data_IF_271271813233
#
_entry.id   IF_271271813233
#
_cell.length_a   1.000
_cell.length_b   1.000
_cell.length_c   1.000
_cell.angle_alpha   90.00
_cell.angle_beta   90.00
_cell.angle_gamma   90.00
#
_symmetry.space_group_name_H-M   'P 1'
#
loop_
_entity.id
_entity.type
_entity.pdbx_description
1 polymer ?
#
# COMPACT_ATOMS: atom_id res chain seq x y z
N UNK A 1 26.18 -40.81 24.93
CA UNK A 1 25.94 -39.61 25.54
C UNK A 1 26.08 -38.75 25.12
N UNK A 2 27.73 -38.45 24.50
CA UNK A 2 28.18 -37.31 23.95
C UNK A 2 27.71 -37.06 22.55
N UNK A 3 26.41 -37.31 21.96
CA UNK A 3 25.77 -36.34 20.47
C UNK A 3 24.75 -36.30 21.23
N UNK A 4 23.73 -36.52 22.41
CA UNK A 4 22.66 -35.12 22.52
C UNK A 4 23.13 -34.14 23.02
N UNK A 5 24.43 -34.07 23.70
CA UNK A 5 24.98 -32.56 24.35
C UNK A 5 25.54 -31.81 23.06
N UNK A 6 25.37 -32.33 21.86
CA UNK A 6 25.69 -31.38 20.86
C UNK A 6 24.45 -30.57 20.40
N UNK A 7 23.45 -31.17 20.33
CA UNK A 7 21.76 -30.97 20.04
C UNK A 7 21.69 -29.69 21.14
N UNK A 8 21.65 -29.92 21.89
CA UNK A 8 20.94 -29.11 22.87
C UNK A 8 21.82 -27.70 22.97
N UNK A 9 23.40 -27.75 22.29
CA UNK A 9 24.04 -26.12 22.89
C UNK A 9 23.71 -25.64 21.52
N UNK A 10 23.21 -26.27 20.24
CA UNK A 10 22.84 -24.97 19.18
C UNK A 10 21.39 -24.45 19.43
N UNK A 11 20.76 -25.16 20.25
CA UNK A 11 19.02 -24.62 20.74
C UNK A 11 19.33 -23.50 21.60
N UNK A 12 20.41 -22.80 22.45
CA UNK A 12 20.24 -22.20 23.10
C UNK A 12 21.09 -20.66 22.77
N UNK A 13 21.96 -21.14 21.19
CA UNK A 13 22.32 -19.60 20.38
C UNK A 13 21.70 -18.49 19.71
N UNK A 14 20.45 -18.84 19.53
CA UNK A 14 19.70 -17.74 19.08
C UNK A 14 18.85 -16.56 19.87
N UNK A 15 19.35 -16.23 21.23
CA UNK A 15 18.78 -15.41 21.97
C UNK A 15 19.43 -13.91 21.23
N UNK A 16 18.62 -13.26 20.16
CA UNK A 16 19.10 -12.21 19.62
C UNK A 16 18.25 -11.17 20.33
N UNK A 17 18.83 -10.54 21.69
CA UNK A 17 18.45 -9.56 22.63
C UNK A 17 18.77 -8.43 21.70
N UNK A 18 17.90 -8.14 20.58
CA UNK A 18 17.68 -6.58 20.13
C UNK A 18 17.13 -5.72 21.38
N UNK A 19 18.60 -5.04 21.79
CA UNK A 19 18.59 -4.07 22.24
C UNK A 19 17.19 -3.44 22.00
N UNK A 20 16.12 -2.95 21.59
CA UNK A 20 15.79 -1.93 21.21
C UNK A 20 15.90 -0.28 21.68
N UNK A 21 17.32 -0.35 21.47
CA UNK A 21 17.62 1.12 21.80
C UNK A 21 17.12 2.01 20.75
N UNK A 22 16.14 2.53 21.25
CA UNK A 22 15.02 3.75 20.10
C UNK A 22 16.24 5.09 19.59
N UNK A 23 17.34 4.80 18.88
CA UNK A 23 18.11 5.21 18.59
C UNK A 23 17.25 6.75 17.69
N UNK A 24 17.75 8.11 17.81
CA UNK A 24 17.19 9.14 17.09
C UNK A 24 16.54 9.01 15.89
N UNK A 25 17.57 8.13 15.14
CA UNK A 25 17.17 8.23 13.95
C UNK A 25 15.91 6.61 13.75
N UNK A 26 16.14 5.72 14.46
CA UNK A 26 15.10 5.05 14.56
C UNK A 26 13.54 5.48 14.51
N UNK A 27 13.74 6.88 15.62
CA UNK A 27 12.58 7.37 15.76
C UNK A 27 11.79 8.39 14.95
N UNK A 28 12.99 8.91 13.93
CA UNK A 28 12.44 9.62 12.88
C UNK A 28 11.93 8.68 12.13
N UNK A 29 12.33 7.76 11.97
CA UNK A 29 11.93 7.04 10.77
C UNK A 29 10.68 6.17 10.85
N UNK A 30 10.66 6.28 12.23
CA UNK A 30 9.13 5.72 12.41
C UNK A 30 7.88 7.01 12.43
N UNK A 31 8.76 8.24 13.10
CA UNK A 31 7.52 9.01 12.82
C UNK A 31 7.34 9.73 11.34
N UNK A 32 8.13 9.44 10.23
CA UNK A 32 7.83 9.81 9.05
C UNK A 32 7.04 8.56 8.67
N UNK A 33 7.30 7.01 8.66
CA UNK A 33 6.59 6.34 8.44
C UNK A 33 4.86 6.14 9.50
N UNK A 34 4.78 6.98 10.06
CA UNK A 34 3.36 6.63 10.84
C UNK A 34 2.61 8.30 10.94
N UNK A 35 3.61 9.36 10.38
CA UNK A 35 3.05 10.41 10.11
C UNK A 35 1.99 10.91 9.09
N UNK A 36 0.93 10.70 10.02
CA UNK A 36 -0.83 10.94 9.24
C UNK A 36 -0.69 11.94 8.48
N UNK A 37 -0.31 13.23 8.45
CA UNK A 37 -0.26 14.31 7.96
C UNK A 37 0.85 14.01 6.68
N UNK A 38 1.83 13.44 6.70
CA UNK A 38 2.94 13.17 5.42
C UNK A 38 1.69 11.94 4.32
N UNK A 39 0.97 10.94 5.63
CA UNK A 39 0.09 10.24 4.11
C UNK A 39 -1.22 10.60 3.95
N UNK A 40 -1.84 12.11 4.52
CA UNK A 40 -2.42 13.14 3.77
C UNK A 40 -2.27 13.67 2.64
N UNK A 41 -0.90 13.79 2.79
CA UNK A 41 -0.02 15.19 1.85
C UNK A 41 0.06 14.34 0.71
N UNK A 42 0.45 13.24 0.81
CA UNK A 42 1.05 12.17 -0.35
C UNK A 42 -0.65 11.19 -0.91
N UNK A 43 -2.07 11.38 -0.70
CA UNK A 43 -2.88 11.35 -1.28
C UNK A 43 -3.50 12.47 -1.58
N UNK A 44 -3.06 13.53 -1.33
CA UNK A 44 -3.92 14.85 -1.86
C UNK A 44 -3.01 15.01 -2.78
N UNK A 45 -1.62 14.60 -2.86
CA UNK A 45 -1.19 14.70 -4.14
C UNK A 45 -0.88 13.64 -5.36
N UNK A 46 -1.37 12.72 -5.11
CA UNK A 46 -1.97 11.85 -5.65
C UNK A 46 -3.19 11.53 -6.02
N UNK A 47 -4.73 12.48 -5.47
CA UNK A 47 -5.39 13.07 -6.31
C UNK A 47 -5.36 13.98 -7.03
N UNK A 48 -4.71 14.84 -6.98
CA UNK A 48 -4.11 15.92 -7.49
C UNK A 48 -3.66 15.67 -9.03
N UNK A 49 -2.55 14.28 -9.28
CA UNK A 49 -2.52 13.87 -10.24
C UNK A 49 -3.14 13.19 -11.09
N UNK A 50 -4.23 12.18 -10.67
CA UNK A 50 -5.30 12.07 -11.31
C UNK A 50 -6.07 13.25 -11.85
N UNK A 51 -6.59 14.48 -11.05
CA UNK A 51 -7.15 15.18 -11.52
C UNK A 51 -6.45 15.93 -12.72
N UNK A 52 -4.94 16.36 -13.05
CA UNK A 52 -4.17 16.49 -13.76
C UNK A 52 -4.26 15.62 -15.50
N UNK A 53 -4.44 14.62 -15.12
CA UNK A 53 -4.87 13.34 -16.09
C UNK A 53 -6.18 12.73 -16.70
N UNK A 54 -7.28 13.21 -15.72
CA UNK A 54 -8.53 13.18 -15.80
C UNK A 54 -8.86 14.82 -16.92
N UNK A 55 -8.37 16.13 -16.46
CA UNK A 55 -8.10 17.05 -17.44
C UNK A 55 -7.65 16.81 -18.59
N UNK A 56 -6.44 16.41 -18.38
CA UNK A 56 -5.66 15.48 -20.08
C UNK A 56 -7.24 14.84 -21.07
N UNK A 57 -7.20 13.37 -19.96
CA UNK A 57 -8.00 12.71 -20.88
C UNK A 57 -9.92 13.16 -21.35
N UNK A 58 -10.14 13.79 -21.02
CA UNK A 58 -11.36 15.06 -21.14
C UNK A 58 -11.08 15.76 -22.62
N UNK A 59 -10.11 15.95 -22.64
CA UNK A 59 -9.36 16.68 -23.94
C UNK A 59 -9.19 15.45 -25.21
N UNK A 60 -8.90 14.39 -24.56
CA UNK A 60 -9.16 13.25 -25.46
C UNK A 60 -10.44 12.45 -25.84
N UNK A 61 -10.22 11.81 -27.47
CA UNK A 61 -11.34 11.31 -27.58
C UNK A 61 -11.77 10.04 -26.85
N UNK A 62 -13.32 9.64 -26.34
CA UNK A 62 -13.37 8.71 -25.89
C UNK A 62 -14.07 7.35 -26.30
N UNK A 63 -13.25 6.48 -26.43
CA UNK A 63 -13.86 5.28 -26.98
C UNK A 63 -15.13 4.69 -26.01
N UNK A 64 -16.01 4.10 -26.09
CA UNK A 64 -17.32 3.65 -25.57
C UNK A 64 -17.85 2.42 -26.15
N UNK A 65 -18.22 1.75 -25.77
CA UNK A 65 -19.36 0.78 -26.13
C UNK A 65 -20.52 0.24 -25.53
N UNK A 66 -21.63 0.93 -26.56
CA UNK A 66 -23.28 0.64 -25.77
C UNK A 66 -24.00 -0.05 -26.58
N UNK A 67 -25.13 -0.82 -26.32
CA UNK A 67 -25.71 -1.51 -26.88
C UNK A 67 -27.09 -1.67 -25.99
N UNK A 68 -28.50 -1.77 -26.95
CA UNK A 68 -29.37 -0.96 -26.37
C UNK A 68 -30.53 -2.07 -27.44
N UNK A 69 -31.63 -3.21 -27.04
CA UNK A 69 -32.46 -2.98 -27.42
C UNK A 69 -33.75 -2.43 -27.06
N UNK A 70 -35.28 -1.65 -28.36
CA UNK A 70 -36.18 -1.41 -27.54
C UNK A 70 -37.37 -1.88 -28.04
N UNK A 71 -38.52 -2.45 -27.70
CA UNK A 71 -39.25 -2.94 -28.52
C UNK A 71 -40.79 -2.20 -27.68
N UNK A 72 -41.17 -1.46 -28.31
CA UNK A 72 -42.57 -1.06 -28.24
C UNK A 72 -43.43 -1.80 -29.16
N UNK A 73 -44.42 -2.21 -28.15
CA UNK A 73 -46.23 -2.85 -28.70
C UNK A 73 -47.32 -1.68 -28.46
N UNK A 74 -47.56 -1.21 -29.79
CA UNK A 74 -48.53 -0.61 -29.76
C UNK A 74 -49.92 -0.99 -29.14
N UNK A 75 -50.93 -1.10 -28.41
CA UNK A 75 -52.22 -1.84 -28.56
C UNK A 75 -53.18 -1.50 -29.34
N UNK A 76 -53.77 -1.89 -30.20
CA UNK A 76 -54.57 -2.40 -31.20
C UNK A 76 -55.57 -2.35 -30.61
#
# INVERSE_FOLDING_TARGET
MKRLTLILLITFGFGFAQELELSLDRAEQLAMKQNFDLAIATREESKAQIGVMEAVGSGLPTISGYGAYTKNHELA
#
